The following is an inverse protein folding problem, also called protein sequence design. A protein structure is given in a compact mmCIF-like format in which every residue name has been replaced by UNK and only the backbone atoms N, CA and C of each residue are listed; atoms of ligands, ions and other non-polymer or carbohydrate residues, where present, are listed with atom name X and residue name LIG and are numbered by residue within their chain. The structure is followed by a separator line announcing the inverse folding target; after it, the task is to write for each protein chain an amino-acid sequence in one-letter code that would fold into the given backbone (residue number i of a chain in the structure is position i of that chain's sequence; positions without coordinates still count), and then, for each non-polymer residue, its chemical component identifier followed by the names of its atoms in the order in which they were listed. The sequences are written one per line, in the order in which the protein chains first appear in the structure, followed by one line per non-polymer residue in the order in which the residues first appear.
data_IF_145804502091
#
_entry.id   IF_145804502091
#
_cell.length_a   1.000
_cell.length_b   1.000
_cell.length_c   1.000
_cell.angle_alpha   90.00
_cell.angle_beta   90.00
_cell.angle_gamma   90.00
#
_symmetry.space_group_name_H-M   'P 1'
#
loop_
_entity.id
_entity.type
_entity.pdbx_description
1 polymer ?
#
# COMPACT_ATOMS: atom_id res chain seq x y z
N UNK A 1 -7.23 -23.56 -16.40
CA UNK A 1 -6.46 -22.11 -17.07
C UNK A 1 -6.81 -21.22 -16.06
N UNK A 2 -5.55 -20.45 -15.01
CA UNK A 2 -5.80 -19.25 -14.28
C UNK A 2 -6.89 -18.33 -14.93
N UNK A 3 -7.73 -18.02 -14.38
CA UNK A 3 -8.09 -16.67 -15.04
C UNK A 3 -7.44 -15.59 -15.21
N UNK A 4 -7.38 -14.80 -15.88
CA UNK A 4 -6.44 -13.65 -16.15
C UNK A 4 -7.40 -12.61 -15.12
N UNK A 5 -6.38 -11.60 -14.32
CA UNK A 5 -6.65 -10.60 -13.49
C UNK A 5 -6.65 -9.89 -14.01
N UNK A 6 -7.84 -8.67 -13.23
CA UNK A 6 -8.10 -7.37 -13.10
C UNK A 6 -7.25 -6.83 -12.00
N UNK A 7 -6.24 -5.73 -12.53
CA UNK A 7 -5.51 -4.72 -11.61
C UNK A 7 -5.79 -3.37 -11.73
N UNK A 8 -6.52 -2.68 -10.93
CA UNK A 8 -6.55 -1.50 -11.08
C UNK A 8 -5.04 -0.49 -11.06
N UNK A 9 -4.92 0.52 -11.79
CA UNK A 9 -4.05 1.47 -11.21
C UNK A 9 -4.47 2.52 -11.52
N UNK A 10 -4.23 3.99 -10.34
CA UNK A 10 -4.66 4.99 -10.24
C UNK A 10 -3.20 5.76 -10.11
N UNK A 11 -2.94 6.76 -11.06
CA UNK A 11 -1.87 7.43 -11.61
C UNK A 11 -1.49 8.50 -9.98
N UNK A 12 -2.69 8.97 -9.77
CA UNK A 12 -2.70 9.74 -8.75
C UNK A 12 -2.17 11.33 -9.31
N UNK A 13 -1.81 11.97 -8.72
CA UNK A 13 -1.49 13.27 -8.74
C UNK A 13 -1.15 13.89 -10.37
N UNK A 14 -1.62 14.20 -10.97
CA UNK A 14 -1.82 15.01 -12.92
C UNK A 14 -0.63 15.64 -12.89
N UNK A 15 -0.36 16.37 -11.61
CA UNK A 15 1.30 17.36 -12.34
C UNK A 15 2.35 16.20 -11.36
N UNK A 16 2.41 15.33 -11.01
CA UNK A 16 3.24 14.70 -10.02
C UNK A 16 3.48 13.13 -11.08
N UNK A 17 5.21 12.83 -10.72
CA UNK A 17 5.07 11.45 -11.31
C UNK A 17 4.14 10.44 -11.62
N UNK A 18 3.05 10.14 -10.95
CA UNK A 18 2.04 8.73 -11.39
C UNK A 18 1.62 8.82 -12.48
N UNK A 19 1.71 9.92 -13.70
CA UNK A 19 1.20 9.86 -14.99
C UNK A 19 2.82 8.73 -15.22
N UNK A 20 4.19 9.24 -15.47
CA UNK A 20 5.10 8.95 -15.40
C UNK A 20 5.45 7.32 -15.37
N UNK A 21 5.14 7.25 -14.66
CA UNK A 21 5.64 5.72 -13.93
C UNK A 21 4.51 4.87 -14.30
N UNK A 22 3.16 5.35 -14.16
CA UNK A 22 1.76 4.19 -15.32
C UNK A 22 2.27 4.22 -16.70
N UNK A 23 2.94 5.07 -17.46
CA UNK A 23 3.07 4.99 -18.85
C UNK A 23 4.66 3.82 -18.82
N UNK A 24 5.29 4.51 -18.38
CA UNK A 24 7.06 3.50 -18.29
C UNK A 24 6.43 1.93 -17.82
N UNK A 25 5.50 1.34 -17.22
CA UNK A 25 4.98 0.33 -16.56
C UNK A 25 4.40 -0.36 -16.96
N UNK A 26 3.50 0.55 -18.40
CA UNK A 26 2.76 -0.24 -19.71
C UNK A 26 3.55 -0.73 -20.69
N UNK A 27 5.01 -0.37 -20.75
CA UNK A 27 5.91 -0.77 -21.64
C UNK A 27 6.31 -2.41 -21.75
N UNK A 28 5.97 -2.68 -20.24
CA UNK A 28 6.25 -4.06 -19.92
C UNK A 28 4.96 -4.69 -20.27
N UNK A 29 4.72 -6.26 -21.05
CA UNK A 29 3.58 -6.83 -20.83
C UNK A 29 2.95 -7.71 -19.37
N UNK A 30 1.90 -7.73 -19.47
CA UNK A 30 1.61 -8.54 -18.13
C UNK A 30 1.16 -9.50 -18.78
N UNK A 31 0.70 -10.44 -17.43
CA UNK A 31 -0.41 -11.92 -17.82
C UNK A 31 -1.90 -11.17 -17.32
N UNK A 32 -1.69 -10.40 -16.59
CA UNK A 32 -2.69 -9.83 -16.04
C UNK A 32 -3.74 -8.63 -16.72
N UNK A 33 -4.88 -7.89 -16.80
CA UNK A 33 -5.36 -6.90 -17.13
C UNK A 33 -4.78 -5.74 -16.30
N UNK A 34 -4.04 -4.85 -16.95
CA UNK A 34 -3.76 -3.59 -15.83
C UNK A 34 -4.85 -2.24 -16.74
N UNK A 35 -5.53 -2.01 -15.29
CA UNK A 35 -7.05 -1.07 -15.75
C UNK A 35 -6.41 0.36 -15.22
N UNK A 36 -5.68 1.30 -16.05
CA UNK A 36 -5.74 2.73 -15.24
C UNK A 36 -6.90 3.48 -15.57
N UNK A 37 -6.91 3.78 -14.20
CA UNK A 37 -8.40 4.77 -13.90
C UNK A 37 -7.72 6.53 -13.58
N UNK A 38 -8.52 7.07 -14.87
CA UNK A 38 -7.48 8.80 -14.93
C UNK A 38 -7.74 9.16 -16.58
N UNK A 39 -7.11 10.17 -16.73
CA UNK A 39 -7.37 11.22 -17.91
C UNK A 39 -6.62 10.02 -19.10
N UNK A 40 -7.03 9.96 -20.15
CA UNK A 40 -6.50 9.64 -20.87
C UNK A 40 -5.51 10.47 -21.86
N UNK A 41 -6.02 11.63 -22.04
CA UNK A 41 -5.28 12.70 -22.81
C UNK A 41 -4.09 13.08 -21.50
N UNK A 42 -4.05 12.90 -20.76
CA UNK A 42 -3.12 13.01 -19.58
C UNK A 42 -1.68 11.75 -19.36
N UNK A 43 -2.54 10.98 -19.81
CA UNK A 43 -1.34 9.23 -19.78
C UNK A 43 -0.99 9.75 -21.61
N UNK A 44 -2.03 10.39 -22.59
CA UNK A 44 -1.32 10.50 -23.93
C UNK A 44 -0.42 11.53 -24.25
N UNK A 45 -0.19 12.43 -23.34
CA UNK A 45 0.47 13.60 -23.63
C UNK A 45 1.89 13.65 -22.66
N UNK A 46 1.86 12.83 -21.56
CA UNK A 46 3.06 12.69 -20.77
C UNK A 46 3.82 11.11 -21.36
N UNK A 47 3.00 10.14 -22.15
CA UNK A 47 3.84 9.21 -22.74
C UNK A 47 4.14 9.94 -24.11
N UNK A 48 3.88 10.95 -24.83
CA UNK A 48 4.18 11.56 -25.83
C UNK A 48 6.08 12.60 -25.10
N UNK A 49 5.57 13.60 -23.97
CA UNK A 49 6.86 14.08 -23.66
C UNK A 49 7.69 13.23 -22.99
N UNK A 50 7.77 11.88 -22.60
CA UNK A 50 8.18 10.72 -22.51
C UNK A 50 9.19 10.18 -23.54
N UNK A 51 8.53 10.15 -24.97
CA UNK A 51 8.94 9.19 -25.76
C UNK A 51 8.56 8.08 -25.75
N UNK A 52 7.55 7.40 -25.40
CA UNK A 52 6.93 6.33 -25.39
C UNK A 52 6.05 6.07 -26.17
N UNK A 53 5.66 5.33 -26.34
CA UNK A 53 4.74 4.23 -27.40
C UNK A 53 3.46 4.44 -26.04
N UNK A 54 2.14 4.58 -26.41
CA UNK A 54 1.00 4.02 -25.41
C UNK A 54 -0.42 4.27 -25.91
N UNK A 55 -0.65 2.53 -25.81
CA UNK A 55 -1.89 2.35 -26.57
C UNK A 55 -2.95 2.32 -25.34
N UNK A 56 -4.23 3.10 -25.25
CA UNK A 56 -5.20 2.94 -24.37
C UNK A 56 -5.87 2.64 -24.90
N UNK A 57 -6.76 1.37 -24.27
CA UNK A 57 -7.96 0.13 -24.61
C UNK A 57 -9.51 1.01 -23.82
N UNK A 58 -10.13 1.24 -24.19
CA UNK A 58 -11.05 1.42 -23.39
C UNK A 58 -11.52 -0.35 -22.45
N UNK A 59 -11.89 0.40 -21.29
CA UNK A 59 -12.46 -0.66 -20.45
C UNK A 59 -13.71 -0.97 -20.45
N UNK A 60 -13.95 -2.48 -20.30
CA UNK A 60 -15.35 -2.99 -20.63
C UNK A 60 -15.53 -4.22 -19.53
N UNK A 61 -16.51 -3.74 -18.22
CA UNK A 61 -16.56 -4.85 -17.53
C UNK A 61 -17.04 -5.93 -17.94
N UNK A 62 -18.40 -6.08 -18.78
CA UNK A 62 -18.77 -7.19 -19.51
C UNK A 62 -17.78 -8.09 -20.46
N UNK A 63 -17.07 -7.76 -20.97
CA UNK A 63 -15.89 -8.66 -21.46
C UNK A 63 -14.96 -9.36 -20.84
N UNK A 64 -14.17 -10.30 -21.04
CA UNK A 64 -13.39 -11.43 -20.34
C UNK A 64 -12.27 -10.72 -19.99
N UNK A 65 -11.87 -10.48 -18.76
CA UNK A 65 -10.25 -9.71 -18.79
C UNK A 65 -9.23 -10.28 -19.42
N UNK A 66 -8.29 -9.37 -20.17
CA UNK A 66 -7.44 -9.75 -21.51
C UNK A 66 -6.23 -8.91 -20.69
N UNK A 67 -4.85 -10.03 -20.89
CA UNK A 67 -3.56 -9.28 -20.62
C UNK A 67 -3.41 -8.38 -21.58
N UNK A 68 -2.63 -7.52 -20.71
CA UNK A 68 -2.03 -6.09 -21.38
C UNK A 68 -0.60 -6.27 -21.82
N UNK A 69 -0.77 -6.27 -23.26
CA UNK A 69 0.87 -6.34 -24.11
C UNK A 69 1.59 -5.20 -23.67
N UNK A 70 2.76 -5.06 -23.79
CA UNK A 70 3.45 -3.82 -24.16
C UNK A 70 3.40 -2.75 -24.60
N UNK A 71 3.23 -1.63 -24.08
CA UNK A 71 2.94 -0.38 -25.04
C UNK A 71 1.60 -0.57 -24.33
N UNK A 72 0.36 -0.80 -24.02
CA UNK A 72 -0.62 -0.95 -23.89
C UNK A 72 -1.41 -0.80 -21.94
N UNK A 73 -2.36 -0.45 -21.82
CA UNK A 73 -3.41 -0.63 -20.64
C UNK A 73 -4.48 -0.37 -21.40
N UNK A 74 -5.49 -0.85 -20.18
CA UNK A 74 -6.75 -0.48 -20.13
C UNK A 74 -7.35 0.73 -19.56
N UNK A 75 -8.16 1.17 -19.85
CA UNK A 75 -8.39 3.11 -19.26
C UNK A 75 -9.90 2.92 -19.19
N UNK A 76 -10.30 3.38 -17.94
CA UNK A 76 -11.70 4.14 -17.17
C UNK A 76 -11.29 5.62 -17.46
N UNK A 77 -11.82 6.01 -18.40
CA UNK A 77 -11.62 7.70 -18.56
C UNK A 77 -11.95 8.60 -17.83
N UNK A 78 -11.09 9.24 -16.87
CA UNK A 78 -12.23 10.43 -16.02
C UNK A 78 -10.99 11.33 -16.35
N UNK A 79 -12.07 12.62 -17.28
CA UNK A 79 -11.50 13.87 -17.76
C UNK A 79 -11.01 14.61 -16.48
N UNK A 80 -9.71 15.05 -16.74
CA UNK A 80 -9.29 16.80 -15.57
C UNK A 80 -10.12 17.43 -16.22
N UNK A 81 -10.06 18.29 -14.81
CA UNK A 81 -11.52 19.68 -14.89
C UNK A 81 -10.23 21.14 -14.99
N UNK A 82 -8.80 20.77 -15.38
CA UNK A 82 -8.06 22.17 -15.83
C UNK A 82 -6.84 21.22 -16.77
N UNK A 83 -6.23 21.35 -17.57
CA UNK A 83 -5.17 20.95 -18.30
C UNK A 83 -3.79 20.67 -17.12
N UNK A 84 -3.30 19.33 -16.79
CA UNK A 84 -1.99 19.32 -16.03
C UNK A 84 -0.43 19.76 -16.44
N UNK A 85 0.24 20.53 -15.65
CA UNK A 85 1.03 21.04 -16.16
C UNK A 85 2.48 20.43 -15.24
N UNK A 86 3.22 19.68 -15.88
CA UNK A 86 4.45 18.84 -14.92
C UNK A 86 4.71 19.85 -13.85
N UNK A 87 4.74 19.32 -12.91
CA UNK A 87 5.52 19.97 -11.46
C UNK A 87 4.55 20.92 -11.02
N UNK A 88 3.50 21.11 -11.38
CA UNK A 88 2.86 22.72 -11.23
C UNK A 88 1.53 22.31 -10.93
N UNK A 89 1.19 22.04 -9.33
CA UNK A 89 -0.25 21.65 -8.28
C UNK A 89 -1.20 22.53 -9.44
N UNK A 90 -2.10 22.26 -9.37
CA UNK A 90 -3.82 22.88 -9.51
C UNK A 90 -4.83 22.06 -8.35
N UNK A 91 -5.26 23.60 -8.01
CA UNK A 91 -6.87 22.83 -7.15
C UNK A 91 -7.66 22.41 -7.72
N UNK A 92 -7.97 22.83 -9.26
CA UNK A 92 -9.58 22.59 -9.99
C UNK A 92 -9.27 21.04 -9.92
N UNK A 93 -8.06 20.13 -9.82
CA UNK A 93 -7.44 19.12 -9.98
C UNK A 93 -8.04 18.01 -9.11
N UNK A 94 -8.30 18.64 -7.85
CA UNK A 94 -7.98 17.86 -6.88
C UNK A 94 -9.49 17.11 -6.99
N UNK A 95 -10.53 16.90 -7.51
CA UNK A 95 -11.55 16.36 -7.54
C UNK A 95 -11.44 15.08 -8.50
N UNK A 96 -10.85 15.79 -9.54
CA UNK A 96 -10.34 14.52 -10.55
C UNK A 96 -9.27 13.46 -9.62
N UNK A 97 -8.18 13.71 -8.62
CA UNK A 97 -7.70 12.63 -8.39
C UNK A 97 -8.74 11.86 -7.04
N UNK A 98 -9.80 12.44 -6.65
CA UNK A 98 -10.77 11.58 -5.68
C UNK A 98 -11.63 11.04 -6.78
N UNK A 99 -12.14 11.33 -7.56
CA UNK A 99 -12.86 10.41 -8.81
C UNK A 99 -12.53 8.80 -9.25
N UNK A 100 -10.73 9.41 -9.50
CA UNK A 100 -10.37 8.08 -9.47
C UNK A 100 -9.85 7.16 -8.72
N UNK A 101 -9.93 7.73 -7.02
CA UNK A 101 -10.04 6.86 -5.90
C UNK A 101 -10.84 6.41 -5.64
N UNK A 102 -12.26 7.19 -5.63
CA UNK A 102 -13.51 6.62 -5.69
C UNK A 102 -13.81 6.09 -6.84
N UNK A 103 -14.16 5.77 -8.13
CA UNK A 103 -14.38 4.88 -8.62
C UNK A 103 -12.94 3.47 -8.57
N UNK A 104 -11.64 3.60 -8.55
CA UNK A 104 -10.86 2.39 -8.00
C UNK A 104 -11.37 1.47 -6.62
N UNK A 105 -12.32 2.13 -5.34
CA UNK A 105 -12.57 1.90 -4.49
C UNK A 105 -14.16 0.90 -4.82
N UNK A 106 -14.72 1.27 -5.60
CA UNK A 106 -16.25 1.19 -6.02
C UNK A 106 -16.44 -0.07 -6.93
N UNK A 107 -15.27 -0.58 -7.85
CA UNK A 107 -14.26 -1.71 -9.04
C UNK A 107 -14.01 -2.68 -7.93
N UNK A 108 -13.50 -2.39 -6.89
CA UNK A 108 -12.95 -3.73 -6.02
C UNK A 108 -13.70 -4.27 -4.86
N UNK A 109 -14.69 -2.74 -4.18
CA UNK A 109 -15.85 -3.10 -3.72
C UNK A 109 -16.77 -4.33 -4.39
N UNK A 110 -17.02 -4.05 -5.72
CA UNK A 110 -18.12 -4.66 -6.32
C UNK A 110 -17.08 -5.99 -7.12
N UNK A 111 -15.80 -6.42 -7.02
CA UNK A 111 -15.19 -7.22 -7.29
C UNK A 111 -14.81 -7.52 -9.10
N UNK A 112 -14.93 -6.56 -9.76
CA UNK A 112 -14.87 -6.19 -10.69
C UNK A 112 -13.54 -5.96 -11.32
N UNK A 113 -12.57 -5.45 -10.18
CA UNK A 113 -11.01 -5.44 -10.15
C UNK A 113 -10.51 -6.41 -9.02
N UNK A 114 -9.48 -7.38 -8.99
CA UNK A 114 -9.13 -7.76 -7.93
C UNK A 114 -8.53 -7.30 -6.68
N UNK A 115 -7.57 -6.02 -7.36
CA UNK A 115 -6.74 -4.87 -6.29
C UNK A 115 -6.48 -3.67 -6.73
N UNK A 116 -5.96 -2.59 -6.68
CA UNK A 116 -5.96 -1.62 -6.77
C UNK A 116 -4.64 -1.26 -6.22
N UNK A 117 -3.87 -0.74 -6.93
CA UNK A 117 -2.58 -0.03 -6.76
C UNK A 117 -2.38 1.56 -6.95
N UNK A 118 -2.06 2.48 -6.19
CA UNK A 118 -2.22 3.79 -6.14
C UNK A 118 -0.65 4.55 -6.43
N UNK A 119 -0.58 5.40 -7.23
CA UNK A 119 0.27 5.94 -7.61
C UNK A 119 0.60 7.27 -6.28
N UNK A 120 1.25 8.15 -6.52
CA UNK A 120 1.51 9.20 -5.20
C UNK A 120 0.01 10.20 -5.47
N UNK A 121 -0.34 11.01 -4.29
CA UNK A 121 -1.12 12.11 -4.38
C UNK A 121 -0.11 12.83 -3.53
N UNK A 122 -1.10 14.28 -4.21
CA UNK A 122 -0.62 15.46 -3.20
C UNK A 122 -1.94 15.88 -2.39
N UNK A 123 -1.70 15.31 -0.72
CA UNK A 123 -2.34 16.29 0.32
C UNK A 123 -2.82 17.25 0.29
N UNK A 124 -1.69 17.92 0.17
CA UNK A 124 -1.89 19.49 0.36
C UNK A 124 -2.76 20.20 -0.55
N UNK A 125 -2.49 20.16 -2.06
CA UNK A 125 -3.40 20.61 -2.89
C UNK A 125 -5.00 20.11 -2.66
N UNK A 126 -5.33 18.85 -2.50
CA UNK A 126 -6.43 18.52 -2.16
C UNK A 126 -6.99 19.58 -0.70
N UNK A 127 -6.20 20.14 -0.19
CA UNK A 127 -6.65 20.32 1.03
C UNK A 127 -6.98 21.82 0.54
N UNK A 128 -6.37 21.90 -0.27
CA UNK A 128 -6.01 23.59 -0.42
C UNK A 128 -7.26 23.87 -1.36
N UNK A 129 -7.68 23.21 -1.82
CA UNK A 129 -9.00 22.97 -2.97
C UNK A 129 -10.60 22.64 -1.93
N UNK A 130 -10.00 23.39 -0.46
CA UNK A 130 -11.07 23.03 0.50
C UNK A 130 -11.60 21.91 0.97
N UNK A 131 -10.90 20.53 0.07
CA UNK A 131 -11.39 19.03 0.75
C UNK A 131 -10.78 18.74 1.64
N UNK A 132 -11.22 18.14 2.83
CA UNK A 132 -10.85 17.27 3.86
C UNK A 132 -9.82 16.27 3.34
N UNK A 133 -8.63 16.45 2.85
CA UNK A 133 -7.87 14.70 3.22
C UNK A 133 -6.80 14.44 4.03
N UNK A 134 -6.90 13.28 4.73
CA UNK A 134 -5.80 13.05 5.39
C UNK A 134 -4.55 12.06 4.76
N UNK A 135 -5.39 11.36 3.52
CA UNK A 135 -4.01 10.17 2.95
C UNK A 135 -5.42 9.13 2.22
N UNK A 136 -4.40 8.61 1.38
CA UNK A 136 -5.37 7.01 0.84
C UNK A 136 -5.98 5.81 1.66
N UNK A 137 -5.11 5.71 2.40
CA UNK A 137 -5.76 4.93 3.63
C UNK A 137 -6.85 5.18 4.40
N UNK A 138 -7.06 6.52 4.71
CA UNK A 138 -8.09 6.64 5.82
C UNK A 138 -9.19 7.21 4.19
N UNK A 139 -9.13 7.20 3.00
CA UNK A 139 -9.93 7.87 2.17
C UNK A 139 -10.37 6.36 1.81
N UNK A 140 -9.70 5.40 1.40
CA UNK A 140 -10.39 3.47 0.95
C UNK A 140 -10.93 3.33 2.32
N UNK A 141 -10.77 3.32 3.18
CA UNK A 141 -11.19 2.86 4.81
C UNK A 141 -13.05 3.69 4.97
N UNK A 142 -12.89 4.92 5.31
CA UNK A 142 -13.68 5.75 5.45
C UNK A 142 -15.09 4.77 3.58
N UNK A 143 -14.57 5.12 2.55
CA UNK A 143 -15.29 4.76 1.44
C UNK A 143 -15.85 3.34 1.59
N UNK A 144 -15.04 2.65 2.13
CA UNK A 144 -15.15 0.90 2.77
C UNK A 144 -15.76 0.53 4.00
N UNK A 145 -16.14 1.51 4.46
CA UNK A 145 -16.59 1.72 5.77
C UNK A 145 -16.04 0.53 6.49
N UNK A 146 -14.60 0.73 6.43
CA UNK A 146 -13.16 -0.26 7.71
C UNK A 146 -13.47 0.31 8.80
N UNK A 147 -14.00 -0.53 9.77
CA UNK A 147 -12.97 0.06 10.87
C UNK A 147 -12.29 0.67 11.50
N UNK A 148 -11.73 -0.32 11.01
CA UNK A 148 -9.97 -0.38 11.11
C UNK A 148 -8.79 -0.91 10.51
N UNK A 149 -7.92 -0.14 9.74
CA UNK A 149 -6.96 -0.30 8.87
C UNK A 149 -5.55 -0.80 9.37
N UNK A 150 -4.11 -1.27 9.31
CA UNK A 150 -3.11 -1.67 9.49
C UNK A 150 -2.53 -1.22 8.39
N UNK A 151 -1.66 -0.21 8.09
CA UNK A 151 -0.53 -0.15 7.39
C UNK A 151 0.63 -1.74 7.46
N UNK A 152 1.02 -1.78 6.37
CA UNK A 152 2.26 -2.43 6.41
C UNK A 152 3.29 -2.24 5.15
N UNK A 153 4.30 -1.83 5.45
CA UNK A 153 5.27 -1.83 4.59
C UNK A 153 6.15 -3.46 4.15
N UNK A 154 6.06 -3.59 3.26
CA UNK A 154 7.20 -4.82 2.41
C UNK A 154 8.36 -4.26 1.51
N UNK A 155 9.00 -5.26 1.82
CA UNK A 155 10.00 -5.74 0.37
C UNK A 155 10.06 -7.21 0.11
N UNK A 156 11.53 -7.41 -0.67
CA UNK A 156 11.32 -8.95 -0.99
C UNK A 156 11.79 -9.88 0.47
N UNK A 157 11.61 -10.12 0.94
CA UNK A 157 11.46 -10.92 2.41
C UNK A 157 11.88 -10.42 3.63
N UNK A 158 11.10 -9.13 3.64
CA UNK A 158 10.50 -8.43 4.79
C UNK A 158 9.14 -7.97 4.91
N UNK A 159 7.75 -7.90 5.64
CA UNK A 159 7.05 -7.56 6.36
C UNK A 159 7.08 -6.51 7.48
N UNK A 160 6.59 -5.24 7.32
CA UNK A 160 6.49 -5.04 8.86
C UNK A 160 5.26 -3.68 8.73
N UNK A 161 4.47 -4.53 9.90
CA UNK A 161 3.25 -3.54 10.35
C UNK A 161 3.71 -3.02 11.17
N UNK A 162 2.35 -1.63 11.66
CA UNK A 162 2.85 -0.79 12.25
C UNK A 162 1.83 -1.06 13.46
N UNK A 163 1.79 -0.75 14.34
CA UNK A 163 0.84 -0.55 15.76
C UNK A 163 0.20 0.75 15.47
N UNK A 164 1.15 1.81 15.53
CA UNK A 164 1.08 3.36 15.16
C UNK A 164 1.94 3.80 14.21
N UNK A 165 1.32 4.85 13.05
CA UNK A 165 2.31 5.66 12.12
C UNK A 165 1.97 6.79 11.94
N UNK A 166 1.56 7.82 11.75
CA UNK A 166 2.51 8.84 11.68
C UNK A 166 1.91 9.86 12.93
N UNK A 167 2.32 9.46 14.05
CA UNK A 167 2.14 10.58 15.34
C UNK A 167 3.53 11.23 15.82
N UNK A 168 3.15 12.12 16.32
CA UNK A 168 4.73 12.17 16.94
C UNK A 168 5.07 11.19 18.36
N UNK A 169 6.46 11.52 18.06
CA UNK A 169 7.22 10.33 19.41
C UNK A 169 6.61 10.23 20.79
N UNK A 170 6.19 11.28 20.93
CA UNK A 170 5.74 11.69 22.74
C UNK A 170 4.19 10.96 22.66
N UNK A 171 4.13 10.99 21.66
CA UNK A 171 2.72 10.43 22.14
C UNK A 171 2.49 8.89 21.47
N UNK A 172 3.18 8.35 20.95
CA UNK A 172 3.37 6.55 20.90
C UNK A 172 3.58 5.78 21.95
N UNK A 173 4.05 6.31 23.50
CA UNK A 173 3.73 5.05 24.63
C UNK A 173 2.22 5.31 25.19
N UNK A 174 1.38 6.45 25.12
CA UNK A 174 0.08 6.58 25.41
C UNK A 174 -0.91 5.68 24.05
N UNK A 175 -0.32 5.83 22.56
CA UNK A 175 -1.22 4.70 21.60
C UNK A 175 -0.83 3.99 21.39
N UNK A 176 -0.01 3.22 21.86
CA UNK A 176 0.19 1.77 22.60
C UNK A 176 -0.52 1.15 23.51
N UNK A 177 -1.83 0.80 23.00
CA UNK A 177 -2.93 -0.03 24.09
C UNK A 177 -2.99 -1.72 23.54
N UNK A 178 -3.53 -2.24 24.85
CA UNK A 178 -3.39 -3.56 25.09
C UNK A 178 -4.51 -4.05 23.40
N UNK A 179 -5.46 -3.65 23.65
CA UNK A 179 -6.88 -3.27 22.10
C UNK A 179 -6.08 -3.06 21.46
N UNK A 180 -5.01 -1.89 21.06
CA UNK A 180 -4.48 -1.52 19.77
C UNK A 180 -3.98 -2.84 18.81
N UNK A 181 -2.78 -3.09 20.30
CA UNK A 181 -1.95 -4.22 19.70
C UNK A 181 -3.12 -5.35 18.88
N UNK A 182 -3.70 -6.00 19.75
CA UNK A 182 -4.55 -7.24 19.53
C UNK A 182 -5.18 -6.95 18.42
N UNK A 183 -5.93 -5.90 18.12
CA UNK A 183 -6.18 -5.15 16.63
C UNK A 183 -5.64 -5.39 15.20
N UNK A 184 -4.71 -4.28 15.79
CA UNK A 184 -3.33 -4.78 14.71
C UNK A 184 -2.70 -6.46 14.49
N UNK A 185 -2.87 -7.22 15.65
CA UNK A 185 -2.34 -8.53 15.13
C UNK A 185 -3.09 -9.47 14.28
N UNK A 186 -4.37 -9.19 14.99
CA UNK A 186 -5.41 -9.42 14.39
C UNK A 186 -5.92 -9.60 12.54
N UNK A 187 -5.74 -8.39 12.44
CA UNK A 187 -6.32 -7.42 10.52
C UNK A 187 -4.86 -8.23 10.23
N UNK A 188 -3.68 -8.46 11.12
CA UNK A 188 -2.43 -8.83 9.87
C UNK A 188 -2.39 -10.28 9.99
N UNK A 189 -3.04 -11.05 10.92
CA UNK A 189 -2.74 -12.39 10.58
C UNK A 189 -3.87 -12.86 9.43
N UNK A 190 -5.32 -12.07 9.84
CA UNK A 190 -6.59 -12.46 8.81
C UNK A 190 -5.89 -11.81 7.50
N UNK A 191 -5.30 -11.11 7.48
CA UNK A 191 -4.73 -10.61 5.76
C UNK A 191 -3.59 -11.43 5.29
N UNK A 192 -2.58 -11.86 6.19
CA UNK A 192 -1.69 -12.67 5.69
C UNK A 192 -2.48 -14.08 5.23
N UNK A 193 -3.53 -14.62 6.12
CA UNK A 193 -3.95 -16.17 5.54
C UNK A 193 -4.87 -15.45 3.91
N UNK A 194 -5.82 -14.42 4.48
CA UNK A 194 -6.50 -14.26 3.10
C UNK A 194 -6.23 -13.97 1.87
N UNK A 195 -4.88 -12.82 1.96
CA UNK A 195 -4.61 -12.01 1.08
C UNK A 195 -2.91 -12.68 0.50
N UNK A 196 -2.02 -12.93 1.47
CA UNK A 196 -0.58 -14.02 1.20
C UNK A 196 -1.15 -15.25 1.15
N UNK A 197 -2.54 -15.94 1.54
CA UNK A 197 -2.30 -17.02 1.30
C UNK A 197 -1.65 -18.12 2.05
N UNK A 198 -0.82 -17.47 3.46
CA UNK A 198 -0.37 -17.98 4.50
C UNK A 198 -1.34 -18.96 5.32
N UNK A 199 -1.16 -20.34 5.34
CA UNK A 199 -2.24 -20.79 6.20
C UNK A 199 -1.65 -20.85 7.59
N UNK A 200 -0.60 -20.61 8.44
CA UNK A 200 -0.39 -20.52 9.21
C UNK A 200 1.04 -19.46 9.80
N UNK A 201 0.45 -18.15 9.42
CA UNK A 201 1.32 -16.88 9.82
C UNK A 201 2.17 -16.77 11.29
N UNK A 202 3.44 -16.83 10.78
CA UNK A 202 4.67 -16.55 11.79
C UNK A 202 4.59 -15.31 12.09
N UNK A 203 4.24 -14.20 13.47
CA UNK A 203 4.46 -12.61 13.46
C UNK A 203 5.23 -12.45 14.73
N UNK A 204 6.44 -11.77 14.41
CA UNK A 204 7.56 -11.47 15.05
C UNK A 204 6.99 -9.92 15.37
N UNK A 205 6.99 -9.92 17.33
CA UNK A 205 6.28 -8.36 17.43
C UNK A 205 7.87 -7.73 18.83
N UNK A 206 8.01 -6.33 18.18
CA UNK A 206 8.48 -5.89 18.88
C UNK A 206 8.17 -5.31 20.43
N UNK A 207 9.45 -5.26 20.93
CA UNK A 207 8.60 -3.91 22.29
C UNK A 207 8.21 -2.62 21.64
N UNK A 208 8.28 -2.21 22.77
CA UNK A 208 7.71 -0.88 22.78
C UNK A 208 9.00 -0.23 23.17
N UNK A 209 9.56 -0.45 23.91
CA UNK A 209 10.49 0.09 24.83
C UNK A 209 12.05 -0.44 24.12
N UNK A 210 13.62 0.20 24.51
CA UNK A 210 14.65 -0.43 24.20
C UNK A 210 15.06 -1.76 25.20
N UNK A 211 15.25 -2.49 24.75
CA UNK A 211 15.24 -4.29 25.41
C UNK A 211 14.36 -4.64 25.83
N UNK A 212 13.18 -4.60 24.90
CA UNK A 212 12.02 -4.60 25.32
C UNK A 212 11.21 -4.55 26.67
N UNK A 213 11.99 -3.39 27.62
CA UNK A 213 11.58 -2.67 28.96
C UNK A 213 12.65 -3.58 30.02
N UNK A 214 13.55 -4.77 29.91
CA UNK A 214 14.41 -5.27 30.75
C UNK A 214 13.91 -5.47 31.92
N UNK A 215 12.38 -6.30 31.80
CA UNK A 215 12.36 -6.83 33.11
C UNK A 215 11.41 -5.69 33.44
N UNK A 216 11.20 -4.58 33.35
CA UNK A 216 10.55 -3.15 34.14
C UNK A 216 11.60 -2.37 33.86
N UNK A 217 12.78 -2.21 33.92
CA UNK A 217 13.56 -1.13 34.18
C UNK A 217 13.77 -0.30 33.41
N UNK A 218 13.47 -0.75 31.54
CA UNK A 218 13.26 0.18 30.84
C UNK A 218 11.89 1.02 30.54
N UNK A 219 11.00 0.96 31.09
CA UNK A 219 9.75 0.79 31.15
C UNK A 219 8.44 -0.12 31.31
N UNK A 220 7.35 -0.02 31.09
CA UNK A 220 6.32 -1.23 31.89
C UNK A 220 5.17 -1.76 30.89
N UNK A 221 5.33 -0.65 29.74
CA UNK A 221 4.47 -1.03 28.58
C UNK A 221 4.90 -2.56 28.33
N UNK A 222 5.70 -2.97 27.97
CA UNK A 222 5.75 -4.58 27.56
C UNK A 222 4.94 -5.99 29.03
N UNK A 223 5.24 -5.19 30.19
CA UNK A 223 4.72 -6.11 31.16
C UNK A 223 2.88 -5.12 31.48
N UNK A 224 2.61 -4.59 31.34
CA UNK A 224 1.41 -3.77 31.68
C UNK A 224 0.17 -3.83 30.44
N UNK A 225 0.80 -3.99 29.03
CA UNK A 225 0.03 -3.58 27.68
C UNK A 225 0.56 -4.97 26.86
N UNK A 226 1.58 -5.35 26.47
CA UNK A 226 1.93 -5.47 25.33
C UNK A 226 2.07 -7.43 25.61
N UNK A 227 2.52 -7.97 26.52
CA UNK A 227 2.77 -8.99 27.01
C UNK A 227 0.98 -9.54 27.40
N UNK A 228 0.55 -9.23 28.13
CA UNK A 228 -0.67 -9.21 28.34
C UNK A 228 -1.80 -9.67 26.94
N UNK A 229 -1.72 -8.96 26.29
CA UNK A 229 -2.29 -8.56 25.13
C UNK A 229 -1.76 -9.95 24.02
N UNK A 230 -0.44 -10.25 23.41
CA UNK A 230 0.25 -11.28 22.93
C UNK A 230 -0.34 -13.00 23.92
N UNK A 231 -0.36 -12.81 24.86
CA UNK A 231 -0.50 -13.85 25.30
C UNK A 231 -1.95 -13.74 25.31
N UNK A 232 -2.94 -13.29 25.00
CA UNK A 232 -4.35 -13.23 24.78
C UNK A 232 -4.30 -13.94 23.44
N UNK A 233 -3.70 -13.17 22.63
CA UNK A 233 -3.68 -14.03 21.30
C UNK A 233 -2.88 -15.25 21.16
N UNK A 234 -2.24 -15.84 21.76
CA UNK A 234 -1.61 -16.95 21.80
C UNK A 234 -2.71 -17.91 22.42
N UNK A 235 -3.22 -17.86 23.31
CA UNK A 235 -4.40 -18.62 23.94
C UNK A 235 -5.76 -18.75 23.02
N UNK A 236 -5.65 -17.81 21.26
CA UNK A 236 -6.81 -17.52 20.24
C UNK A 236 -6.17 -18.74 19.15
N UNK A 237 -4.78 -19.05 19.39
CA UNK A 237 -4.07 -20.09 18.69
C UNK A 237 -3.27 -19.34 17.14
N UNK A 238 -2.93 -17.27 18.11
CA UNK A 238 -2.32 -16.90 17.11
C UNK A 238 -0.33 -17.64 17.13
N UNK A 239 0.25 -17.76 16.32
CA UNK A 239 1.55 -17.96 16.01
C UNK A 239 2.26 -16.69 16.22
N UNK A 240 2.08 -15.86 17.12
CA UNK A 240 2.76 -14.53 18.07
C UNK A 240 4.15 -15.00 18.78
N UNK A 241 5.44 -13.94 18.71
CA UNK A 241 6.46 -14.18 19.11
C UNK A 241 7.30 -12.84 19.78
N UNK A 242 7.15 -12.47 20.71
CA UNK A 242 7.17 -11.48 21.50
C UNK A 242 7.30 -10.97 22.98
N UNK A 243 7.04 -9.84 23.29
CA UNK A 243 7.77 -8.86 22.87
C UNK A 243 8.73 -9.01 22.66
N UNK A 244 9.70 -8.73 21.74
CA UNK A 244 11.24 -9.10 21.23
C UNK A 244 11.91 -7.55 21.75
N UNK A 245 13.40 -7.06 21.80
CA UNK A 245 14.11 -6.24 21.58
C UNK A 245 14.10 -6.04 20.30
N UNK A 246 13.94 -5.04 19.65
CA UNK A 246 13.88 -4.27 18.13
C UNK A 246 15.46 -4.52 17.14
N UNK A 247 15.92 -3.98 17.76
CA UNK A 247 17.49 -4.40 17.61
C UNK A 247 17.84 -5.92 17.54
N UNK A 248 17.57 -6.85 18.34
CA UNK A 248 17.77 -8.31 18.31
C UNK A 248 16.85 -8.98 17.18
N UNK A 249 15.16 -8.59 16.99
CA UNK A 249 14.53 -8.99 15.50
C UNK A 249 14.85 -8.63 14.58
N UNK A 250 15.30 -7.73 14.22
CA UNK A 250 15.46 -7.17 12.93
C UNK A 250 17.02 -7.74 12.67
N UNK A 251 17.33 -8.99 12.82
CA UNK A 251 18.77 -9.67 12.38
C UNK A 251 18.22 -10.70 11.91
N UNK A 252 18.83 -11.31 10.85
CA UNK A 252 18.67 -12.19 9.50
C UNK A 252 18.07 -13.22 9.98
N UNK A 253 19.21 -14.10 11.17
CA UNK A 253 18.33 -15.18 11.83
C UNK A 253 16.91 -14.88 12.77
N UNK A 254 16.51 -13.82 12.66
CA UNK A 254 15.23 -13.59 13.32
C UNK A 254 14.30 -14.08 12.38
N UNK A 255 14.68 -12.54 11.12
CA UNK A 255 13.34 -12.68 10.12
C UNK A 255 13.78 -13.54 9.27
N UNK A 256 14.64 -14.58 9.10
CA UNK A 256 13.98 -15.98 8.23
C UNK A 256 13.14 -16.88 9.01
N UNK A 257 12.61 -16.62 9.71
CA UNK A 257 11.88 -17.75 10.56
C UNK A 257 10.65 -17.02 11.04
N UNK A 258 10.00 -15.41 10.20
CA UNK A 258 8.97 -15.21 10.11
C UNK A 258 7.77 -14.86 8.92
N UNK A 259 6.71 -14.70 8.44
CA UNK A 259 6.11 -14.05 8.00
C UNK A 259 5.91 -12.15 7.65
N UNK A 260 5.99 -11.80 9.15
CA UNK A 260 5.64 -10.27 8.95
C UNK A 260 5.81 -10.06 10.84
N UNK A 261 6.40 -8.93 10.08
CA UNK A 261 7.02 -8.01 11.90
C UNK A 261 5.86 -7.27 12.75
N UNK A 262 6.16 -6.87 13.21
CA UNK A 262 4.93 -5.55 13.84
C UNK A 262 5.75 -4.93 14.87
N UNK A 263 5.63 -3.84 14.49
CA UNK A 263 6.67 -2.38 15.35
C UNK A 263 5.53 -1.82 15.52
N UNK A 264 5.80 -1.60 17.35
CA UNK A 264 4.83 -0.45 18.00
C UNK A 264 5.23 1.08 17.27
N UNK A 265 5.90 1.36 16.54
CA UNK A 265 6.10 2.79 15.63
C UNK A 265 6.80 2.69 14.39
N UNK A 266 6.70 3.78 13.75
CA UNK A 266 7.10 4.40 12.48
C UNK A 266 8.44 4.05 12.46
N UNK A 267 9.36 4.54 12.70
CA UNK A 267 10.67 4.78 13.25
C UNK A 267 11.59 3.56 14.28
N UNK A 268 10.42 2.78 14.50
CA UNK A 268 10.98 1.14 14.70
C UNK A 268 11.18 0.51 13.94
N UNK A 269 10.80 0.37 12.94
CA UNK A 269 10.72 -0.57 11.60
C UNK A 269 11.18 -0.46 10.42
N UNK A 270 10.74 0.50 9.67
CA UNK A 270 11.10 1.18 8.58
C UNK A 270 12.73 1.27 8.30
N UNK A 271 13.14 2.01 9.23
CA UNK A 271 14.29 2.23 8.78
C UNK A 271 15.36 0.88 8.27
N UNK A 272 15.20 -0.04 9.01
CA UNK A 272 15.64 -1.33 8.45
C UNK A 272 14.84 -1.85 6.90
N UNK A 273 14.03 -1.57 7.35
CA UNK A 273 13.05 -2.16 5.67
C UNK A 273 13.21 -1.36 4.46
N UNK A 274 13.90 0.01 5.06
CA UNK A 274 14.25 1.16 3.60
C UNK A 274 15.43 0.61 3.29
N UNK A 275 16.90 0.60 4.35
CA UNK A 275 17.81 -0.42 4.08
C UNK A 275 18.08 -1.45 3.33
N UNK A 276 17.16 -2.28 4.18
CA UNK A 276 17.08 -3.46 2.97
C UNK A 276 16.18 -3.27 1.14
N UNK A 277 15.36 -2.95 0.86
CA UNK A 277 14.83 -2.16 0.46
C UNK A 277 15.33 -2.01 -1.07
N UNK A 278 16.28 -0.52 -0.83
CA UNK A 278 16.95 0.08 -1.52
C UNK A 278 16.02 0.52 -2.67
N UNK A 279 14.65 1.42 -2.36
CA UNK A 279 14.38 2.13 -3.02
C UNK A 279 12.72 1.02 -3.56
N UNK A 280 12.89 -0.20 -3.52
CA UNK A 280 11.97 -1.32 -3.42
C UNK A 280 11.08 -1.31 -2.53
N UNK A 281 10.37 -0.56 -2.07
CA UNK A 281 9.60 -0.54 -0.98
C UNK A 281 7.86 -0.54 -1.32
N UNK A 282 6.80 -1.18 -0.69
CA UNK A 282 5.41 -0.94 -1.05
C UNK A 282 4.33 -0.96 0.42
N UNK A 283 3.90 0.45 -0.25
CA UNK A 283 2.84 0.37 1.44
C UNK A 283 1.27 -0.48 0.99
N UNK A 284 1.18 -1.29 1.96
CA UNK A 284 0.08 -2.16 1.51
C UNK A 284 -0.53 -1.63 2.93
N UNK A 285 -2.33 -1.50 2.36
CA UNK A 285 -3.08 -1.47 3.38
C UNK A 285 -3.78 -2.55 3.35
N UNK A 286 -3.60 -3.06 4.79
CA UNK A 286 -4.48 -4.14 5.52
C UNK A 286 -5.83 -3.94 5.90
N UNK A 287 -6.88 -4.92 6.41
CA UNK A 287 -8.19 -4.69 7.03
C UNK A 287 -8.89 -3.81 5.96
N UNK A 288 -9.04 -3.71 4.77
CA UNK A 288 -9.76 -3.49 3.56
C UNK A 288 -10.15 -4.60 3.55
N UNK A 289 -11.72 -4.62 2.78
CA UNK A 289 -12.09 -5.90 2.26
C UNK A 289 -11.84 -6.22 0.81
N UNK A 290 -11.34 -5.14 0.28
CA UNK A 290 -10.48 -5.59 -1.05
C UNK A 290 -8.38 -5.69 -0.92
N UNK A 291 -7.77 -5.71 -1.65
CA UNK A 291 -6.55 -5.52 -2.17
C UNK A 291 -5.85 -4.03 -2.23
N UNK A 292 -5.21 -3.41 -1.89
CA UNK A 292 -4.35 -2.39 -1.78
C UNK A 292 -3.02 -2.28 -1.46
N UNK A 293 -2.31 -1.62 -2.77
CA UNK A 293 -0.85 -1.59 -2.40
C UNK A 293 -0.49 -0.25 -3.11
N UNK A 294 0.77 0.23 -2.79
CA UNK A 294 0.97 1.88 -3.10
C UNK A 294 2.40 1.47 -3.39
N UNK A 295 2.92 3.02 -4.08
CA UNK A 295 4.33 3.27 -4.05
C UNK A 295 4.35 4.02 -2.29
N UNK A 296 5.92 3.77 -1.72
CA UNK A 296 5.99 4.54 -1.26
C UNK A 296 6.89 5.80 -1.11
N UNK A 297 6.84 6.09 -2.08
CA UNK A 297 7.25 7.20 -2.57
C UNK A 297 5.89 8.59 -2.72
N UNK A 298 6.90 9.84 -2.57
CA UNK A 298 5.58 10.83 -2.67
C UNK A 298 5.81 11.60 -4.55
N UNK A 299 5.25 12.29 -4.87
CA UNK A 299 4.65 12.69 -5.77
C UNK A 299 5.93 13.57 -7.05
N UNK A 300 6.87 13.74 -6.10
CA UNK A 300 8.14 14.39 -7.17
C UNK A 300 8.05 14.84 -7.90
N UNK A 301 7.16 16.03 -7.90
CA UNK A 301 7.17 16.93 -8.54
C UNK A 301 8.08 17.90 -10.24
N UNK A 302 9.26 17.78 -9.32
CA UNK A 302 10.44 18.26 -9.85
C UNK A 302 10.67 17.77 -10.86
N UNK A 303 10.52 16.00 -10.97
CA UNK A 303 11.05 15.03 -11.99
C UNK A 303 9.49 14.55 -12.78
N UNK A 304 8.86 15.28 -12.79
CA UNK A 304 7.43 14.69 -13.65
C UNK A 304 7.59 15.67 -14.73
N UNK A 305 7.65 14.59 -15.66
CA UNK A 305 7.79 14.80 -17.33
C UNK A 305 9.05 14.59 -17.45
N UNK A 306 9.87 14.19 -16.65
CA UNK A 306 11.99 14.06 -17.14
C UNK A 306 11.77 12.96 -17.68
N UNK A 307 11.29 11.80 -17.29
CA UNK A 307 11.69 10.66 -17.49
C UNK A 307 12.49 9.82 -16.56
N UNK A 308 13.44 10.68 -15.61
CA UNK A 308 14.31 10.48 -14.60
C UNK A 308 13.09 9.72 -13.24
N UNK A 309 11.98 9.26 -13.13
CA UNK A 309 11.49 8.88 -12.10
C UNK A 309 11.76 7.80 -12.09
N UNK A 310 11.96 7.14 -11.34
CA UNK A 310 12.20 5.28 -10.46
C UNK A 310 11.08 4.84 -10.82
N UNK A 311 10.87 3.61 -11.13
CA UNK A 311 9.29 2.63 -11.72
C UNK A 311 9.62 1.83 -10.36
N UNK A 312 10.74 1.17 -9.65
CA UNK A 312 10.90 0.51 -8.81
C UNK A 312 9.55 0.18 -7.67
N UNK A 313 9.33 1.27 -7.29
CA UNK A 313 8.61 0.58 -5.89
C UNK A 313 6.80 1.00 -7.06
N UNK A 314 6.88 1.35 -7.41
CA UNK A 314 5.49 1.16 -8.58
C UNK A 314 5.09 -0.75 -8.97
N UNK A 315 6.44 -1.22 -9.75
CA UNK A 315 6.63 -2.13 -10.36
C UNK A 315 6.12 -3.12 -9.05
N UNK A 316 7.21 -3.03 -7.91
CA UNK A 316 6.92 -3.86 -6.70
C UNK A 316 5.24 -4.13 -5.86
N UNK A 317 4.71 -3.02 -6.02
CA UNK A 317 3.31 -2.64 -5.84
C UNK A 317 2.33 -3.48 -6.52
N UNK A 318 2.32 -3.19 -8.03
CA UNK A 318 1.82 -4.61 -8.76
C UNK A 318 2.31 -5.72 -8.67
N UNK A 319 3.26 -6.51 -8.17
CA UNK A 319 3.94 -7.16 -8.34
C UNK A 319 3.12 -7.85 -7.12
N UNK A 320 3.12 -7.09 -5.63
CA UNK A 320 2.42 -7.53 -4.84
C UNK A 320 0.89 -7.63 -4.73
N UNK A 321 0.19 -6.79 -5.45
CA UNK A 321 -0.94 -6.95 -6.00
C UNK A 321 -1.83 -8.02 -6.52
N UNK A 322 -0.81 -8.62 -7.92
CA UNK A 322 -0.62 -9.71 -8.41
C UNK A 322 -0.87 -10.56 -7.51
N UNK A 323 0.27 -10.79 -6.76
CA UNK A 323 0.15 -12.19 -5.56
C UNK A 323 -0.87 -12.07 -4.95
N UNK A 324 -1.20 -10.98 -4.04
CA UNK A 324 -2.14 -11.19 -3.65
C UNK A 324 -3.60 -12.09 -3.97
N UNK A 325 -3.64 -11.28 -5.09
CA UNK A 325 -4.89 -11.68 -5.69
C UNK A 325 -4.88 -12.91 -6.23
N UNK A 326 -3.77 -13.61 -5.93
CA UNK A 326 -3.89 -14.76 -7.06
C UNK A 326 -3.98 -15.80 -5.48
N UNK A 327 -3.07 -15.26 -4.96
CA UNK A 327 -3.61 -16.36 -3.54
C UNK A 327 -4.94 -15.97 -2.88
N UNK A 328 -5.50 -14.89 -2.86
CA UNK A 328 -7.08 -14.49 -2.47
C UNK A 328 -8.01 -16.00 -3.24
N UNK A 329 -7.75 -15.96 -4.41
CA UNK A 329 -8.23 -17.02 -5.38
C UNK A 329 -8.29 -18.43 -4.98
N UNK A 330 -7.25 -18.82 -4.50
CA UNK A 330 -7.10 -20.45 -4.08
C UNK A 330 -7.89 -20.81 -3.28
N UNK A 331 -8.53 -20.20 -2.54
CA UNK A 331 -9.54 -20.50 -0.90
C UNK A 331 -10.59 -20.23 -1.58
N UNK A 332 -10.98 -20.63 -2.94
CA UNK A 332 -12.67 -20.35 -3.03
C UNK A 332 -12.70 -21.46 -3.85
#
# INVERSE_FOLDING_TARGET
MKPCLRIALTPGEPAGVGPDLSVAIAQQARNYELVCIGSGELLAQRAHQLGLPLKLRAYDAEQPARSSAAGEMSLIDIPLRQPAIPGRLDTANAHYVLDTLSRAADLCMGGAVAAVTTGPVQKSVINDAGIPFSGHTEFFAEQSRSARVVMMLATEGLRVALVTTHIPLSEVAKAVTAEGVRQVIAILQGDLQRKFGIAKPRILVCGLNPHAGEGGHLGREEIEVISPALNALRSEGFDVHGPLPADTLFTDHHLQHCDAVVAMYHDQGLPVLKNQGFGKAVNITLGLPFIRTSVDHGTALNLAGSGQANQGSLQLALTYAQQMAAASLIKL
#
